data_IF_290388080531
#
_entry.id   IF_290388080531
#
_cell.length_a   1.000
_cell.length_b   1.000
_cell.length_c   1.000
_cell.angle_alpha   90.00
_cell.angle_beta   90.00
_cell.angle_gamma   90.00
#
_symmetry.space_group_name_H-M   'P 1'
#
loop_
_entity.id
_entity.type
_entity.pdbx_description
1 polymer ?
#
# COMPACT_ATOMS: atom_id res chain seq x y z
N UNK A 1 -19.16 13.70 7.22
CA UNK A 1 -18.64 12.87 6.05
C UNK A 1 -17.40 12.67 6.28
N UNK A 2 -17.17 11.38 5.68
CA UNK A 2 -15.92 10.70 5.52
C UNK A 2 -14.91 11.71 4.71
N UNK A 3 -13.60 11.78 5.20
CA UNK A 3 -12.54 12.55 4.76
C UNK A 3 -11.94 11.87 3.61
N UNK A 4 -11.76 11.96 2.21
CA UNK A 4 -11.58 11.68 1.45
C UNK A 4 -9.60 11.96 1.30
N UNK A 5 -9.16 10.56 0.92
CA UNK A 5 -7.30 11.14 1.26
C UNK A 5 -7.22 10.28 -0.58
N UNK A 6 -7.73 9.89 -1.20
CA UNK A 6 -7.77 9.89 -2.41
C UNK A 6 -8.39 9.33 -3.25
N UNK A 7 -8.51 10.25 -4.60
CA UNK A 7 -9.75 10.42 -5.49
C UNK A 7 -8.72 9.62 -7.12
N UNK A 8 -9.56 8.48 -8.06
CA UNK A 8 -9.03 8.51 -8.96
C UNK A 8 -10.39 8.56 -9.93
N UNK A 9 -10.43 9.01 -10.59
CA UNK A 9 -11.19 9.05 -11.86
C UNK A 9 -11.27 8.64 -12.94
N UNK A 10 -11.65 7.92 -13.87
CA UNK A 10 -10.94 7.45 -15.40
C UNK A 10 -9.31 6.86 -15.51
N UNK A 11 -8.93 6.44 -14.54
CA UNK A 11 -8.16 6.17 -14.55
C UNK A 11 -7.43 4.54 -16.17
N UNK A 12 -6.69 5.51 -16.68
CA UNK A 12 -6.23 4.42 -17.93
C UNK A 12 -4.60 4.19 -17.53
N UNK A 13 -4.00 3.03 -18.30
CA UNK A 13 -2.52 2.91 -18.89
C UNK A 13 -2.47 2.08 -19.58
N UNK A 14 -1.97 2.73 -20.34
CA UNK A 14 -1.29 1.61 -22.08
C UNK A 14 0.10 1.65 -21.79
N UNK A 15 0.31 0.71 -22.02
CA UNK A 15 2.00 0.27 -22.55
C UNK A 15 2.15 -0.20 -23.96
N UNK A 16 2.65 0.76 -24.83
CA UNK A 16 2.81 0.60 -26.04
C UNK A 16 3.98 -0.15 -26.33
N UNK A 17 4.45 -0.54 -27.13
CA UNK A 17 5.68 -1.06 -27.50
C UNK A 17 5.14 -0.85 -29.50
N UNK A 18 6.28 -1.36 -30.16
CA UNK A 18 6.42 -0.55 -31.60
C UNK A 18 5.16 -1.93 -32.23
N UNK A 19 5.42 -3.26 -31.82
CA UNK A 19 4.18 -4.57 -32.20
C UNK A 19 3.19 -4.74 -31.59
N UNK A 20 2.43 -4.33 -30.18
CA UNK A 20 1.75 -4.31 -29.58
C UNK A 20 1.22 -3.37 -28.39
N UNK A 21 0.04 -3.45 -28.38
CA UNK A 21 -0.64 -2.43 -27.20
C UNK A 21 -1.13 -3.03 -26.22
N UNK A 22 -0.96 -2.44 -24.76
CA UNK A 22 -1.15 -3.48 -23.33
C UNK A 22 -1.99 -2.24 -22.66
N UNK A 23 -3.07 -2.87 -22.97
CA UNK A 23 -4.26 -1.79 -21.82
C UNK A 23 -4.68 -2.46 -20.20
N UNK A 24 -3.31 -2.05 -19.79
CA UNK A 24 -3.69 -3.01 -18.34
C UNK A 24 -4.53 -2.00 -17.32
N UNK A 25 -4.27 -0.95 -17.51
CA UNK A 25 -5.92 0.07 -16.99
C UNK A 25 -7.06 0.22 -17.70
N UNK A 26 -8.45 0.76 -17.57
CA UNK A 26 -9.60 0.62 -18.55
C UNK A 26 -10.45 1.53 -18.21
N UNK A 27 -10.08 2.59 -17.25
CA UNK A 27 -11.15 3.51 -16.63
C UNK A 27 -11.25 3.08 -15.08
N UNK A 28 -10.16 3.23 -14.27
CA UNK A 28 -10.43 2.97 -13.13
C UNK A 28 -10.95 4.21 -12.11
N UNK A 29 -12.11 3.94 -11.34
CA UNK A 29 -12.87 4.90 -10.49
C UNK A 29 -12.70 4.78 -8.72
N UNK A 30 -11.96 5.22 -8.04
CA UNK A 30 -11.31 4.80 -6.66
C UNK A 30 -11.75 6.05 -6.10
N UNK A 31 -12.45 5.45 -4.94
CA UNK A 31 -12.08 6.32 -3.92
C UNK A 31 -11.83 5.90 -2.43
N UNK A 32 -10.95 6.53 -1.74
CA UNK A 32 -10.08 5.80 -0.34
C UNK A 32 -9.96 7.04 1.10
N UNK A 33 -10.68 6.63 1.52
CA UNK A 33 -11.45 7.54 2.81
C UNK A 33 -10.44 7.48 3.99
N UNK A 34 -10.30 8.31 4.96
CA UNK A 34 -9.41 8.19 5.98
C UNK A 34 -10.18 6.92 7.34
N UNK A 35 -8.83 6.59 7.38
CA UNK A 35 -9.23 5.23 8.11
C UNK A 35 -9.76 4.03 7.58
N UNK A 36 -9.70 3.77 6.41
CA UNK A 36 -10.08 3.01 5.53
C UNK A 36 -9.45 1.62 5.64
N UNK A 37 -9.72 0.37 5.23
CA UNK A 37 -8.64 -0.61 4.75
C UNK A 37 -8.95 -1.43 3.47
N UNK A 38 -8.73 -1.02 2.92
CA UNK A 38 -8.96 -1.62 1.02
C UNK A 38 -8.26 -2.85 1.05
N UNK A 39 -8.89 -3.94 0.51
CA UNK A 39 -7.76 -4.84 -0.16
C UNK A 39 -8.73 -4.88 -1.81
N UNK A 40 -7.50 -4.77 -2.46
CA UNK A 40 -7.63 -5.08 -4.02
C UNK A 40 -6.97 -6.28 -4.39
N UNK A 41 -8.04 -7.22 -4.77
CA UNK A 41 -8.00 -8.52 -5.25
C UNK A 41 -8.56 -8.66 -6.84
N UNK A 42 -7.81 -10.22 -7.22
CA UNK A 42 -8.37 -10.33 -8.89
C UNK A 42 -7.31 -11.06 -9.29
N UNK A 43 -7.76 -12.47 -10.24
CA UNK A 43 -6.30 -12.77 -10.99
C UNK A 43 -5.04 -12.11 -11.58
N UNK A 44 -4.05 -13.57 -11.74
CA UNK A 44 -3.04 -12.82 -11.91
C UNK A 44 -3.17 -12.20 -13.54
N UNK A 45 -2.36 -10.93 -13.79
CA UNK A 45 -2.32 -10.05 -14.56
C UNK A 45 -3.64 -8.70 -15.10
N UNK A 46 -4.41 -9.02 -13.89
CA UNK A 46 -5.82 -8.26 -14.28
C UNK A 46 -5.43 -6.70 -13.79
N UNK A 47 -4.11 -6.15 -13.91
CA UNK A 47 -3.76 -4.89 -13.52
C UNK A 47 -3.81 -4.27 -12.54
N UNK A 48 -3.29 -5.17 -11.21
CA UNK A 48 -2.97 -5.19 -9.46
C UNK A 48 -1.68 -4.14 -9.71
N UNK A 49 -0.45 -4.76 -9.85
CA UNK A 49 0.69 -4.06 -9.73
C UNK A 49 0.86 -2.85 -10.58
N UNK A 50 -0.04 -2.67 -11.67
CA UNK A 50 -0.12 -1.65 -12.51
C UNK A 50 -0.83 -0.52 -11.38
N UNK A 51 -2.10 -0.96 -11.39
CA UNK A 51 -2.99 0.03 -10.04
C UNK A 51 -2.29 0.73 -9.03
N UNK A 52 -1.28 -0.69 -8.42
CA UNK A 52 -0.53 -0.15 -6.85
C UNK A 52 0.92 0.83 -7.02
N UNK A 53 1.31 0.60 -8.89
CA UNK A 53 2.05 1.47 -9.21
C UNK A 53 1.43 3.08 -9.00
N UNK A 54 0.29 2.68 -9.64
CA UNK A 54 -0.04 4.48 -10.01
C UNK A 54 -0.81 4.86 -8.41
N UNK A 55 -1.23 4.17 -8.02
CA UNK A 55 -1.55 4.34 -6.33
C UNK A 55 -0.54 5.23 -5.68
N UNK A 56 0.94 4.75 -5.77
CA UNK A 56 2.30 4.18 -5.12
C UNK A 56 2.80 6.01 -6.41
N UNK A 57 2.72 6.83 -6.98
CA UNK A 57 3.15 7.49 -7.82
C UNK A 57 4.63 6.62 -8.46
N UNK A 58 4.69 5.91 -8.48
CA UNK A 58 5.93 4.78 -8.89
C UNK A 58 5.52 4.70 -10.66
N UNK A 59 4.67 5.15 -11.11
CA UNK A 59 3.88 5.39 -12.16
C UNK A 59 3.21 6.17 -12.83
N UNK A 60 2.99 6.68 -13.53
CA UNK A 60 2.00 7.91 -14.21
C UNK A 60 0.84 7.11 -15.15
N UNK A 61 -0.26 7.87 -14.48
CA UNK A 61 -1.49 7.11 -15.59
C UNK A 61 -1.29 7.99 -17.12
N UNK A 62 -2.29 7.12 -18.03
CA UNK A 62 -1.98 7.56 -19.65
C UNK A 62 -2.84 8.61 -19.77
N UNK A 63 -3.67 8.06 -19.14
CA UNK A 63 -5.10 9.62 -18.87
C UNK A 63 -5.95 9.36 -17.55
N UNK A 64 -6.99 10.33 -17.26
CA UNK A 64 -7.42 10.54 -15.99
C UNK A 64 -7.40 10.99 -14.96
N UNK A 65 -7.80 11.62 -14.16
CA UNK A 65 -7.50 12.63 -13.20
C UNK A 65 -7.21 11.54 -11.61
N UNK A 66 -6.16 11.82 -10.75
CA UNK A 66 -5.63 11.19 -9.74
C UNK A 66 -5.54 12.18 -8.83
N UNK A 67 -5.99 12.60 -7.36
CA UNK A 67 -5.85 13.13 -6.55
C UNK A 67 -5.79 12.66 -5.23
N UNK A 68 -4.61 13.26 -4.14
CA UNK A 68 -4.01 12.89 -2.98
C UNK A 68 -4.54 14.23 -2.07
N UNK A 69 -5.09 14.10 -1.11
CA UNK A 69 -5.78 14.87 -0.14
C UNK A 69 -6.17 16.16 -1.17
N UNK A 70 -6.87 16.27 -2.19
CA UNK A 70 -7.26 17.12 -3.11
C UNK A 70 -6.19 17.78 -4.39
N UNK A 71 -5.11 17.42 -4.01
CA UNK A 71 -4.09 17.41 -4.66
C UNK A 71 -3.53 16.68 -6.12
N UNK A 72 -4.13 17.15 -7.58
CA UNK A 72 -3.81 16.56 -8.62
C UNK A 72 -2.50 16.34 -8.70
N UNK A 73 -2.03 15.24 -8.90
CA UNK A 73 -0.85 14.04 -9.23
C UNK A 73 -0.68 13.09 -10.06
N UNK A 74 -1.88 13.22 -11.38
CA UNK A 74 -1.72 12.52 -12.51
C UNK A 74 -1.01 13.22 -13.66
N UNK A 75 -0.12 14.35 -13.36
CA UNK A 75 0.11 14.65 -14.73
C UNK A 75 1.66 15.65 -14.19
N UNK A 76 2.12 15.04 -12.68
CA UNK A 76 3.30 15.27 -12.22
C UNK A 76 4.17 14.68 -12.62
N UNK A 77 5.86 15.34 -13.04
CA UNK A 77 6.23 14.82 -13.51
C UNK A 77 7.03 13.99 -12.32
N UNK A 78 7.98 13.05 -12.80
CA UNK A 78 8.38 11.16 -12.18
C UNK A 78 9.29 12.20 -10.86
N UNK A 79 9.76 13.41 -10.87
CA UNK A 79 10.54 14.05 -10.04
C UNK A 79 9.87 14.82 -8.69
N UNK A 80 8.80 15.45 -9.38
CA UNK A 80 7.76 15.81 -8.19
C UNK A 80 6.71 14.95 -7.58
N UNK A 81 6.67 13.85 -8.02
CA UNK A 81 5.83 12.72 -7.89
C UNK A 81 6.71 11.87 -6.78
N UNK A 82 8.06 11.92 -6.29
CA UNK A 82 8.73 11.17 -5.94
C UNK A 82 8.75 12.02 -4.19
N UNK A 83 8.61 13.21 -4.58
CA UNK A 83 8.54 14.66 -2.81
C UNK A 83 7.26 14.02 -2.86
N UNK A 84 6.10 14.12 -3.19
CA UNK A 84 4.72 13.70 -2.55
C UNK A 84 4.48 12.42 -2.00
N UNK A 85 4.98 11.31 -2.78
CA UNK A 85 5.38 10.12 -2.24
C UNK A 85 5.87 9.88 -1.35
N UNK A 86 7.15 10.59 -0.72
CA UNK A 86 7.74 10.47 0.42
C UNK A 86 6.97 11.41 1.38
N UNK A 87 6.08 11.89 1.34
CA UNK A 87 5.55 12.92 2.20
C UNK A 87 3.86 12.17 2.12
N UNK A 88 3.36 11.82 1.69
CA UNK A 88 2.00 11.09 1.87
C UNK A 88 2.06 9.98 1.45
N UNK A 89 3.02 8.58 1.21
CA UNK A 89 2.65 7.38 0.79
C UNK A 89 4.03 6.46 1.34
N UNK A 90 3.09 5.55 2.25
CA UNK A 90 4.44 4.46 2.69
C UNK A 90 4.00 3.32 2.22
N UNK A 91 4.93 2.72 1.20
CA UNK A 91 5.15 1.47 0.92
C UNK A 91 6.05 -0.16 1.81
N UNK A 92 4.96 -0.76 1.68
CA UNK A 92 5.35 -2.05 2.11
C UNK A 92 5.26 -3.29 0.78
N UNK A 93 6.19 -3.68 0.62
CA UNK A 93 6.69 -4.68 -0.38
C UNK A 93 6.92 -6.20 0.14
N UNK A 94 6.27 -7.22 -0.63
CA UNK A 94 6.66 -8.36 -0.62
C UNK A 94 7.61 -8.85 -0.18
N UNK A 95 8.66 -8.38 -0.55
CA UNK A 95 10.58 -8.56 -0.64
C UNK A 95 11.13 -7.24 -0.02
N UNK A 96 10.65 -7.09 1.40
CA UNK A 96 10.78 -6.21 2.80
C UNK A 96 11.42 -4.89 1.72
N UNK A 97 12.24 -5.02 0.41
CA UNK A 97 13.25 -3.71 0.10
C UNK A 97 13.85 -3.41 0.95
N UNK A 98 15.06 -3.73 2.06
CA UNK A 98 15.62 -3.34 2.65
C UNK A 98 16.66 -3.04 1.97
N UNK A 99 17.67 -2.07 2.42
CA UNK A 99 19.19 -1.82 1.87
C UNK A 99 19.94 -2.87 3.28
N UNK A 100 20.66 -3.62 2.50
CA UNK A 100 21.45 -4.43 3.35
C UNK A 100 22.83 -4.26 4.11
N UNK A 101 23.57 -2.93 3.16
CA UNK A 101 24.54 -2.05 4.06
C UNK A 101 24.03 -0.92 4.91
N UNK A 102 23.18 -1.29 5.07
CA UNK A 102 22.33 0.02 5.81
C UNK A 102 22.07 -0.78 7.31
N UNK A 103 22.15 -0.48 8.49
CA UNK A 103 21.41 -0.71 10.05
C UNK A 103 20.04 -0.73 9.73
N UNK A 104 19.19 -1.36 10.51
CA UNK A 104 17.85 -1.38 10.89
C UNK A 104 17.26 0.19 10.77
N UNK A 105 18.04 0.66 11.61
CA UNK A 105 17.60 2.17 11.89
C UNK A 105 17.93 2.94 11.00
N UNK A 106 18.80 2.70 10.31
CA UNK A 106 19.07 3.97 9.02
C UNK A 106 18.14 3.34 7.69
N UNK A 107 17.85 2.09 7.34
CA UNK A 107 16.80 2.06 6.70
C UNK A 107 15.71 2.58 6.86
N UNK A 108 15.26 2.83 8.66
CA UNK A 108 13.62 3.77 8.84
C UNK A 108 13.69 4.88 8.85
N UNK A 109 15.33 5.74 8.83
CA UNK A 109 15.14 7.31 8.71
C UNK A 109 15.83 7.82 7.64
N UNK A 110 15.87 6.69 6.60
CA UNK A 110 16.08 6.91 4.82
C UNK A 110 14.77 8.09 4.71
N UNK A 111 13.56 7.49 4.65
CA UNK A 111 12.47 8.37 3.83
C UNK A 111 12.64 10.23 4.52
N UNK A 112 13.31 10.16 5.71
CA UNK A 112 13.11 11.43 6.77
C UNK A 112 14.15 11.98 6.05
N UNK A 113 15.66 11.62 5.60
CA UNK A 113 16.61 12.11 5.36
C UNK A 113 16.41 13.19 3.76
N UNK A 114 15.34 12.63 3.01
CA UNK A 114 14.95 12.51 1.94
C UNK A 114 13.65 13.73 1.95
N UNK A 115 13.49 14.40 3.12
CA UNK A 115 12.19 15.20 3.07
C UNK A 115 12.77 16.30 2.51
N UNK A 116 12.03 16.92 1.93
CA UNK A 116 12.44 18.33 1.26
C UNK A 116 12.68 19.52 2.71
N UNK A 117 11.72 19.54 3.52
CA UNK A 117 12.11 20.59 4.79
C UNK A 117 12.77 19.24 5.40
N UNK A 118 14.29 19.75 5.71
CA UNK A 118 15.18 18.89 6.82
C UNK A 118 14.13 18.70 7.99
N UNK A 119 14.71 17.61 8.99
CA UNK A 119 14.57 17.55 9.88
C UNK A 119 16.09 17.36 10.77
N UNK A 120 15.87 17.70 12.29
CA UNK A 120 17.21 17.69 12.99
C UNK A 120 17.94 16.43 13.52
N UNK A 121 18.37 15.83 13.56
CA UNK A 121 18.94 14.68 13.97
C UNK A 121 18.43 13.87 15.51
N UNK A 122 17.92 15.01 15.99
CA UNK A 122 16.72 14.64 17.40
C UNK A 122 15.73 14.05 16.97
N UNK A 123 14.88 14.96 16.07
CA UNK A 123 13.67 14.58 15.98
C UNK A 123 13.54 13.46 14.63
N UNK A 124 14.71 12.91 13.85
CA UNK A 124 14.88 11.72 13.12
C UNK A 124 15.30 10.42 14.58
N UNK A 125 15.70 10.50 15.08
CA UNK A 125 16.29 9.59 16.03
C UNK A 125 14.73 9.37 17.19
N UNK A 126 14.21 10.33 17.60
CA UNK A 126 12.88 10.45 18.15
C UNK A 126 11.90 9.47 17.48
N UNK A 127 11.47 10.32 16.22
CA UNK A 127 10.81 9.46 15.24
C UNK A 127 10.98 7.90 15.06
N UNK A 128 12.05 7.60 14.62
CA UNK A 128 12.76 6.11 14.01
C UNK A 128 12.52 5.66 15.26
N UNK A 129 12.79 5.35 16.38
CA UNK A 129 12.72 4.78 17.45
C UNK A 129 11.44 4.29 18.28
N UNK A 130 10.48 5.69 17.86
CA UNK A 130 9.10 5.59 18.06
C UNK A 130 8.51 4.69 17.03
N UNK A 131 8.55 4.63 15.95
CA UNK A 131 8.26 3.51 14.94
C UNK A 131 8.43 2.28 15.12
N UNK A 132 9.75 2.02 15.58
CA UNK A 132 10.34 0.99 16.11
C UNK A 132 9.89 0.09 17.43
N UNK A 133 9.47 0.89 18.00
CA UNK A 133 9.03 0.54 19.42
C UNK A 133 7.28 0.03 19.19
N UNK A 134 6.75 1.08 18.07
CA UNK A 134 5.35 0.13 17.34
C UNK A 134 5.14 -1.38 16.82
N UNK A 135 6.40 -1.60 16.11
CA UNK A 135 6.82 -2.89 15.68
C UNK A 135 7.84 -3.67 16.31
N UNK A 136 7.45 -3.71 17.62
CA UNK A 136 8.57 -4.38 18.63
C UNK A 136 10.07 -4.52 17.96
N UNK A 137 10.49 -4.14 17.59
CA UNK A 137 12.02 -4.07 17.20
C UNK A 137 13.31 -2.94 17.63
N UNK A 138 12.52 -2.15 18.61
CA UNK A 138 13.61 -1.20 19.25
C UNK A 138 15.02 -1.84 19.55
N UNK A 139 15.13 -3.34 19.61
CA UNK A 139 16.31 -3.67 20.50
C UNK A 139 17.02 -4.25 18.77
N UNK A 140 16.79 -4.17 18.42
CA UNK A 140 17.36 -4.23 16.78
C UNK A 140 18.21 -2.92 15.99
N UNK A 141 17.68 -2.19 16.91
CA UNK A 141 18.07 -0.88 15.64
C UNK A 141 19.37 -0.94 15.14
N UNK A 142 20.45 -1.01 15.51
CA UNK A 142 21.85 -1.43 15.51
C UNK A 142 21.82 -2.77 14.58
N UNK A 143 21.47 -3.50 14.54
CA UNK A 143 21.32 -4.93 13.73
C UNK A 143 21.10 -4.17 11.96
N UNK A 144 21.45 -5.54 11.19
CA UNK A 144 21.44 -5.36 9.49
C UNK A 144 20.37 -6.30 8.91
N UNK A 145 19.63 -6.22 7.66
CA UNK A 145 19.04 -7.10 7.40
C UNK A 145 18.71 -8.74 7.56
N UNK A 146 20.00 -8.47 6.94
CA UNK A 146 20.93 -10.41 7.11
C UNK A 146 20.80 -11.16 8.12
N UNK A 147 20.67 -10.18 9.36
CA UNK A 147 20.40 -10.63 10.94
C UNK A 147 19.61 -10.97 11.31
N UNK A 148 18.26 -10.91 10.56
CA UNK A 148 17.01 -10.61 10.74
C UNK A 148 16.09 -11.70 10.14
N UNK A 149 15.33 -12.64 10.76
CA UNK A 149 14.15 -13.04 10.15
C UNK A 149 13.30 -12.63 9.12
N UNK A 150 12.73 -13.23 8.22
CA UNK A 150 11.74 -12.74 7.48
C UNK A 150 10.46 -11.82 8.03
N UNK A 151 10.53 -12.25 8.68
CA UNK A 151 8.81 -11.84 10.07
C UNK A 151 9.62 -10.59 10.39
N UNK A 152 10.65 -10.55 11.05
CA UNK A 152 11.77 -8.88 11.47
C UNK A 152 11.51 -8.13 10.52
N UNK A 153 12.41 -8.42 9.70
CA UNK A 153 12.30 -7.98 7.96
C UNK A 153 11.49 -7.15 7.65
N UNK A 154 10.05 -8.23 7.65
CA UNK A 154 8.60 -7.18 7.30
C UNK A 154 8.47 -6.26 8.10
N UNK A 155 8.15 -6.25 9.79
CA UNK A 155 8.25 -5.54 10.61
C UNK A 155 9.07 -4.01 10.31
N UNK A 156 10.26 -4.15 9.51
CA UNK A 156 11.32 -3.09 9.86
C UNK A 156 10.53 -2.50 8.71
N UNK A 157 10.30 -3.33 7.70
CA UNK A 157 9.56 -2.85 6.33
C UNK A 157 8.27 -1.72 6.57
N UNK A 158 7.63 -2.27 7.88
CA UNK A 158 6.30 -1.73 7.99
C UNK A 158 6.86 -0.07 8.89
N UNK A 159 7.79 -0.43 9.95
CA UNK A 159 8.23 0.66 10.52
C UNK A 159 8.50 1.64 9.12
N UNK A 160 9.54 1.53 8.33
CA UNK A 160 9.97 2.40 7.48
C UNK A 160 8.88 3.14 6.65
N UNK A 161 7.71 2.41 6.33
CA UNK A 161 6.75 2.78 5.69
C UNK A 161 5.77 4.00 6.42
N UNK A 162 5.47 3.93 7.66
CA UNK A 162 4.98 4.51 8.85
C UNK A 162 6.55 6.09 9.31
N UNK A 163 7.10 5.66 8.99
CA UNK A 163 7.93 6.84 9.82
C UNK A 163 7.47 7.97 8.89
N UNK A 164 7.11 8.50 7.99
CA UNK A 164 6.89 9.55 7.45
C UNK A 164 5.59 10.01 7.98
N UNK A 165 4.64 9.42 8.33
CA UNK A 165 3.20 9.71 8.64
C UNK A 165 2.64 9.74 7.84
N UNK A 166 2.18 8.31 6.68
CA UNK A 166 1.86 9.11 5.27
C UNK A 166 0.23 9.20 5.66
N UNK A 167 -0.52 9.98 4.78
CA UNK A 167 -1.52 9.54 4.35
C UNK A 167 -2.22 7.94 4.16
N UNK A 168 -1.66 7.42 2.78
CA UNK A 168 -1.98 5.77 2.59
C UNK A 168 -0.43 5.26 2.76
N UNK A 169 -0.80 3.92 3.76
CA UNK A 169 -0.07 2.77 3.39
C UNK A 169 -0.46 1.76 2.34
N UNK A 170 0.63 1.92 1.01
CA UNK A 170 0.38 1.23 0.26
C UNK A 170 0.82 -0.22 0.39
N UNK A 171 -0.01 -1.44 0.43
CA UNK A 171 0.59 -2.86 0.89
C UNK A 171 0.58 -4.29 -0.18
N UNK A 172 1.57 -4.64 -0.42
CA UNK A 172 1.84 -5.24 -1.62
C UNK A 172 1.94 -6.68 -1.33
N UNK A 173 0.91 -7.65 -0.97
CA UNK A 173 1.74 -8.95 -1.11
C UNK A 173 2.39 -9.10 0.38
N UNK A 174 2.34 -8.56 1.34
CA UNK A 174 2.71 -8.44 2.71
C UNK A 174 3.36 -9.82 3.39
N UNK A 175 2.87 -10.55 2.93
CA UNK A 175 3.19 -11.94 3.60
C UNK A 175 3.35 -12.95 2.38
N UNK A 176 3.80 -12.60 1.55
CA UNK A 176 4.21 -13.87 0.18
C UNK A 176 5.36 -14.34 0.40
N UNK A 177 6.35 -13.72 1.53
CA UNK A 177 8.01 -14.45 1.56
C UNK A 177 7.73 -14.98 3.17
N UNK A 178 6.76 -15.44 3.90
CA UNK A 178 6.26 -15.67 4.90
C UNK A 178 5.70 -16.77 5.38
N UNK A 179 6.31 -17.41 6.48
CA UNK A 179 4.98 -18.55 6.87
C UNK A 179 4.06 -18.25 7.68
N UNK A 180 2.98 -19.11 7.81
CA UNK A 180 1.81 -18.47 8.21
C UNK A 180 2.01 -17.92 9.72
N UNK A 181 2.86 -18.49 10.68
CA UNK A 181 2.98 -17.68 11.53
C UNK A 181 3.54 -16.02 11.46
N UNK A 182 4.11 -15.97 10.56
CA UNK A 182 5.04 -14.72 10.70
C UNK A 182 3.75 -13.94 9.68
N UNK A 183 3.20 -14.33 8.75
CA UNK A 183 2.31 -14.07 7.98
C UNK A 183 1.28 -13.60 9.02
N UNK A 184 0.81 -14.37 9.82
CA UNK A 184 -0.77 -13.96 10.53
C UNK A 184 -0.28 -12.49 11.57
N UNK A 185 0.82 -12.57 12.41
CA UNK A 185 1.68 -11.86 13.15
C UNK A 185 1.96 -10.40 12.00
N UNK A 186 2.02 -10.31 11.15
CA UNK A 186 1.73 -9.23 10.20
C UNK A 186 1.02 -8.80 10.04
N UNK A 187 -0.01 -9.28 9.74
CA UNK A 187 -1.25 -8.77 9.50
C UNK A 187 -2.51 -8.34 10.40
N UNK A 188 -1.80 -9.26 11.83
CA UNK A 188 -2.97 -8.36 12.78
C UNK A 188 -2.41 -6.95 13.42
N UNK A 189 -0.63 -7.04 12.62
CA UNK A 189 -0.13 -5.37 12.96
C UNK A 189 -0.74 -4.79 12.57
N UNK A 190 -0.82 -5.00 10.86
CA UNK A 190 -1.63 -4.39 9.93
C UNK A 190 -2.91 -3.23 10.52
N UNK A 191 -3.45 -4.75 10.87
CA UNK A 191 -5.35 -4.55 11.28
C UNK A 191 -5.22 -3.40 12.38
N UNK A 192 -4.11 -3.92 13.33
CA UNK A 192 -3.91 -3.16 14.64
C UNK A 192 -3.50 -1.38 14.01
N UNK A 193 -2.81 -1.25 13.36
CA UNK A 193 -2.66 0.18 12.94
C UNK A 193 -3.90 0.47 11.87
N UNK A 194 -4.76 -0.05 11.42
CA UNK A 194 -5.99 0.77 10.80
C UNK A 194 -6.35 0.61 11.96
N UNK A 195 -6.84 -0.14 12.89
CA UNK A 195 -7.61 0.73 14.07
C UNK A 195 -7.48 2.09 15.08
N UNK A 196 -5.82 1.78 14.87
CA UNK A 196 -5.56 3.28 15.29
C UNK A 196 -5.89 4.83 14.50
N UNK A 197 -6.24 4.34 13.35
CA UNK A 197 -6.63 5.04 12.38
C UNK A 197 -5.58 5.34 10.84
N UNK A 198 -4.55 4.45 10.84
CA UNK A 198 -3.99 4.82 9.38
C UNK A 198 -4.39 3.91 8.29
N UNK A 199 -4.72 5.02 6.94
CA UNK A 199 -5.47 4.08 5.83
C UNK A 199 -4.53 3.15 5.16
N UNK A 200 -5.05 1.94 4.71
CA UNK A 200 -4.14 0.69 4.06
C UNK A 200 -5.16 0.32 2.78
N UNK A 201 -4.44 0.48 1.72
CA UNK A 201 -4.64 -0.10 0.69
C UNK A 201 -3.49 -1.36 0.06
N UNK A 202 -4.51 -2.55 0.26
CA UNK A 202 -3.39 -3.80 0.29
C UNK A 202 -3.53 -4.72 -1.35
N UNK A 203 -2.77 -5.10 -1.99
CA UNK A 203 -2.66 -6.06 -3.01
C UNK A 203 -2.72 -7.80 -2.31
N UNK A 204 -3.49 -8.64 -2.52
CA UNK A 204 -3.43 -9.78 -2.29
C UNK A 204 -4.15 -10.62 -2.91
N UNK A 205 -3.38 -12.06 -3.11
CA UNK A 205 -4.01 -13.04 -3.58
C UNK A 205 -4.65 -13.94 -2.16
N UNK A 206 -4.50 -13.70 -0.84
CA UNK A 206 -4.56 -15.03 -0.22
C UNK A 206 -5.85 -14.30 0.47
N UNK A 207 -7.01 -14.86 0.03
CA UNK A 207 -9.05 -14.49 0.72
C UNK A 207 -9.01 -14.24 2.09
N UNK A 208 -8.08 -15.09 2.61
CA UNK A 208 -8.44 -15.14 4.24
C UNK A 208 -7.22 -13.38 4.86
N UNK A 209 -6.91 -13.05 4.00
CA UNK A 209 -5.84 -11.88 4.64
C UNK A 209 -7.03 -10.81 4.04
N UNK A 210 -7.05 -11.02 2.82
CA UNK A 210 -8.11 -9.85 1.67
C UNK A 210 -9.41 -9.68 2.56
N UNK A 211 -9.64 -10.78 3.54
CA UNK A 211 -11.58 -10.75 4.46
C UNK A 211 -10.91 -9.74 5.97
N UNK A 212 -9.58 -9.71 6.04
CA UNK A 212 -9.46 -8.53 7.09
C UNK A 212 -10.04 -7.30 6.54
N UNK A 213 -9.48 -7.03 5.56
CA UNK A 213 -10.30 -5.47 5.49
C UNK A 213 -11.45 -5.30 5.21
N UNK A 214 -11.91 -4.21 5.46
CA UNK A 214 -13.19 -3.29 5.45
C UNK A 214 -13.91 -2.91 4.17
N UNK A 215 -13.24 -3.28 2.90
CA UNK A 215 -13.67 -2.99 1.76
C UNK A 215 -13.00 -3.69 0.66
N UNK A 216 -13.42 -4.32 -0.07
CA UNK A 216 -13.02 -5.66 -1.16
C UNK A 216 -13.17 -4.95 -3.05
N UNK A 217 -11.96 -4.84 -3.03
CA UNK A 217 -12.58 -4.14 -4.61
C UNK A 217 -11.81 -5.59 -5.21
N UNK A 218 -12.87 -5.76 -6.40
CA UNK A 218 -12.32 -7.30 -7.18
C UNK A 218 -11.82 -6.22 -9.18
N UNK A 219 -10.70 -6.51 -8.92
CA UNK A 219 -10.36 -5.79 -10.32
C UNK A 219 -10.01 -7.33 -11.54
N UNK A 220 -10.95 -6.98 -12.57
CA UNK A 220 -10.68 -8.01 -13.93
C UNK A 220 -10.52 -7.22 -15.00
N UNK A 221 -9.43 -7.42 -15.57
CA UNK A 221 -9.03 -7.20 -17.13
C UNK A 221 -8.74 -5.37 -17.18
N UNK A 222 -8.10 -4.96 -16.35
CA UNK A 222 -8.08 -3.43 -15.96
C UNK A 222 -9.19 -2.57 -15.18
N UNK A 223 -10.39 -3.16 -15.03
CA UNK A 223 -11.66 -2.39 -14.37
C UNK A 223 -12.22 -3.04 -13.09
N UNK A 224 -12.44 -1.79 -12.35
CA UNK A 224 -12.68 -2.50 -10.70
C UNK A 224 -14.45 -3.10 -11.13
N UNK A 225 -14.66 -4.17 -10.41
CA UNK A 225 -15.87 -4.37 -10.81
C UNK A 225 -16.49 -3.89 -9.45
N UNK A 226 -18.45 -3.68 -9.62
CA UNK A 226 -19.15 -3.33 -8.58
C UNK A 226 -19.20 -4.21 -7.88
N UNK A 227 -19.46 -3.69 -6.67
CA UNK A 227 -19.63 -4.26 -5.82
C UNK A 227 -21.21 -5.51 -5.82
N UNK A 228 -20.99 -6.94 -6.05
CA UNK A 228 -22.27 -7.82 -6.49
C UNK A 228 -22.76 -7.55 -4.90
N UNK A 229 -24.16 -6.66 -4.71
CA UNK A 229 -25.18 -6.98 -3.83
C UNK A 229 -24.89 -8.64 -4.13
N UNK A 230 -24.65 -9.40 -3.18
CA UNK A 230 -25.49 -10.66 -2.94
C UNK A 230 -27.13 -10.55 -2.67
N UNK A 231 -28.07 -10.21 -3.39
CA UNK A 231 -29.47 -10.59 -3.59
C UNK A 231 -30.07 -11.95 -2.78
N UNK A 232 -29.89 -12.77 -1.80
CA UNK A 232 -29.83 -13.61 -1.11
C UNK A 232 -31.55 -13.83 -1.75
N UNK A 233 -31.75 -14.42 -3.44
CA UNK A 233 -32.81 -14.98 -3.84
C UNK A 233 -33.42 -16.29 -2.54
N UNK A 234 -33.50 -16.32 -1.64
CA UNK A 234 -34.12 -17.29 -0.78
C UNK A 234 -35.76 -17.59 -1.94
N UNK A 235 -35.57 -18.29 -2.80
CA UNK A 235 -36.77 -19.12 -3.52
C UNK A 235 -36.93 -20.12 -2.77
N UNK A 236 -37.94 -20.22 -2.18
CA UNK A 236 -38.83 -21.10 -1.31
C UNK A 236 -39.13 -21.99 -2.40
N UNK A 237 -38.85 -23.08 -2.84
CA UNK A 237 -39.60 -24.10 -3.92
C UNK A 237 -40.34 -24.80 -2.99
N UNK A 238 -41.52 -24.54 -2.94
CA UNK A 238 -43.17 -24.99 -2.80
C UNK A 238 -43.21 -26.60 -3.47
N UNK A 239 -43.36 -27.75 -2.90
CA UNK A 239 -43.35 -28.53 -3.44
C UNK A 239 -44.90 -28.64 -3.78
N UNK A 240 -45.54 -29.22 -4.74
CA UNK A 240 -46.26 -30.15 -4.94
C UNK A 240 -46.26 -31.55 -5.69
#
# INVERSE_FOLDING_TARGET
MKETILTMSGITKVFSTEEMETHALRGIDLEIYKGDFVSICGPSGCGKSTLLSILGLLDMPTDGSYKIENLEVSQLTLAAAAHIRNEKIGFIFQSFNLIDELTVYDNIALPLRYRKTPMSNADIDHVVMSCLTKVDMAHRAKHRPNQLSGGQQQRIAIARALVGNPALLLVDEPTGNLDSKNGDAVMDMLKTLNLEGTTLCMVTHDPRYADMATRKLHLLDGKILAPQTHTNANTVVDTF
#
